data_IF_027833048584
#
_entry.id   IF_027833048584
#
_cell.length_a   1.000
_cell.length_b   1.000
_cell.length_c   1.000
_cell.angle_alpha   90.00
_cell.angle_beta   90.00
_cell.angle_gamma   90.00
#
_symmetry.space_group_name_H-M   'P 1'
#
loop_
_entity.id
_entity.type
_entity.pdbx_description
1 polymer ?
#
# COMPACT_ATOMS: atom_id res chain seq x y z
N UNK A 1 -37.40 10.71 29.62
CA UNK A 1 -36.28 10.40 30.05
C UNK A 1 -35.80 9.77 28.90
N UNK A 2 -34.88 10.05 28.20
CA UNK A 2 -34.47 9.77 26.75
C UNK A 2 -33.90 8.30 26.71
N UNK A 3 -34.31 7.25 25.98
CA UNK A 3 -33.51 6.16 26.10
C UNK A 3 -32.79 5.75 25.16
N UNK A 4 -32.32 6.82 24.22
CA UNK A 4 -31.06 7.28 23.61
C UNK A 4 -29.67 6.97 24.01
N UNK A 5 -29.64 6.74 25.00
CA UNK A 5 -28.04 7.15 25.71
C UNK A 5 -27.30 5.85 25.95
N UNK A 6 -28.83 4.51 26.50
CA UNK A 6 -27.86 3.22 26.86
C UNK A 6 -26.91 2.83 25.81
N UNK A 7 -27.24 2.69 24.58
CA UNK A 7 -26.30 2.07 23.40
C UNK A 7 -25.39 2.75 23.29
N UNK A 8 -24.68 4.35 22.93
CA UNK A 8 -23.36 4.46 22.95
C UNK A 8 -22.45 4.56 24.09
N UNK A 9 -23.11 4.02 24.98
CA UNK A 9 -22.03 3.42 26.33
C UNK A 9 -21.43 1.77 25.79
N UNK A 10 -22.50 1.29 25.07
CA UNK A 10 -21.18 -0.19 25.19
C UNK A 10 -20.61 -0.38 24.10
N UNK A 11 -20.73 0.44 22.80
CA UNK A 11 -19.48 0.64 21.72
C UNK A 11 -18.18 0.70 22.56
N UNK A 12 -18.19 2.27 22.81
CA UNK A 12 -16.76 2.56 23.66
C UNK A 12 -16.13 1.59 24.33
N UNK A 13 -16.51 0.36 24.75
CA UNK A 13 -15.81 -0.74 25.71
C UNK A 13 -14.85 -1.89 24.73
N UNK A 14 -15.78 -2.01 23.97
CA UNK A 14 -15.03 -2.79 22.49
C UNK A 14 -13.83 -2.56 22.14
N UNK A 15 -13.96 -1.27 21.57
CA UNK A 15 -12.66 -0.60 21.31
C UNK A 15 -10.89 -0.58 21.47
N UNK A 16 -11.32 -0.53 23.09
CA UNK A 16 -10.05 0.02 24.05
C UNK A 16 -9.55 -1.45 24.22
N UNK A 17 -9.90 -2.79 23.89
CA UNK A 17 -9.70 -4.19 24.33
C UNK A 17 -9.33 -4.68 22.88
N UNK A 18 -9.14 -4.03 21.80
CA UNK A 18 -8.72 -4.69 20.37
C UNK A 18 -7.11 -3.70 20.66
N UNK A 19 -6.57 -2.52 21.59
CA UNK A 19 -5.70 -2.10 21.30
C UNK A 19 -4.65 -2.93 22.08
N UNK A 20 -4.81 -3.33 22.98
CA UNK A 20 -4.16 -3.92 24.68
C UNK A 20 -3.50 -5.69 23.48
N UNK A 21 -4.65 -5.71 22.92
CA UNK A 21 -4.40 -7.29 22.21
C UNK A 21 -3.10 -7.79 21.86
N UNK A 22 -2.67 -6.47 20.88
CA UNK A 22 -2.01 -7.11 19.76
C UNK A 22 -0.37 -6.45 19.99
N UNK A 23 -0.61 -5.63 21.70
CA UNK A 23 1.49 -5.65 21.76
C UNK A 23 2.29 -6.27 22.30
N UNK A 24 1.55 -7.95 21.94
CA UNK A 24 2.46 -8.65 23.07
C UNK A 24 3.04 -9.46 21.68
N UNK A 25 3.00 -9.75 20.21
CA UNK A 25 3.86 -10.31 18.97
C UNK A 25 4.48 -9.47 18.19
N UNK A 26 5.50 -8.98 18.96
CA UNK A 26 6.95 -8.58 18.56
C UNK A 26 7.53 -9.62 19.41
N UNK A 27 7.73 -10.79 19.10
CA UNK A 27 8.63 -11.86 18.79
C UNK A 27 10.09 -11.35 17.63
N UNK A 28 10.90 -10.77 18.22
CA UNK A 28 12.57 -10.73 17.82
C UNK A 28 13.15 -11.99 17.58
N UNK A 29 12.37 -12.27 16.67
CA UNK A 29 13.26 -13.62 15.70
C UNK A 29 13.79 -12.79 14.92
N UNK A 30 15.14 -12.21 15.55
CA UNK A 30 16.32 -12.36 14.66
C UNK A 30 17.27 -13.85 14.70
N UNK A 31 16.10 -14.21 13.77
CA UNK A 31 17.27 -14.79 12.77
C UNK A 31 18.55 -14.44 12.20
N UNK A 32 19.70 -14.84 12.89
CA UNK A 32 20.54 -14.10 12.04
C UNK A 32 20.58 -14.67 10.42
N UNK A 33 19.95 -14.33 9.61
CA UNK A 33 19.94 -14.47 8.13
C UNK A 33 21.10 -13.97 7.51
N UNK A 34 22.43 -14.67 7.46
CA UNK A 34 23.40 -14.48 6.60
C UNK A 34 23.31 -14.03 5.80
N UNK A 35 23.26 -12.86 5.17
CA UNK A 35 23.27 -11.87 4.18
C UNK A 35 23.00 -12.98 3.33
N UNK A 36 21.44 -13.13 2.79
CA UNK A 36 21.60 -14.12 1.66
C UNK A 36 22.23 -13.16 0.50
N UNK A 37 22.89 -14.18 -0.36
CA UNK A 37 23.60 -13.09 -1.54
C UNK A 37 22.54 -12.60 -2.75
N UNK A 38 22.85 -11.72 -2.30
CA UNK A 38 21.43 -10.78 -3.47
C UNK A 38 21.79 -11.06 -5.15
N UNK A 39 22.81 -11.88 -5.55
CA UNK A 39 23.67 -12.64 -6.57
C UNK A 39 22.75 -13.80 -7.26
N UNK A 40 22.50 -14.47 -5.65
CA UNK A 40 22.02 -15.45 -6.24
C UNK A 40 20.35 -15.91 -6.25
N UNK A 41 19.63 -14.72 -5.98
CA UNK A 41 18.39 -14.62 -6.06
C UNK A 41 17.91 -13.87 -7.66
N UNK A 42 17.08 -14.29 -8.11
CA UNK A 42 16.38 -13.52 -9.48
C UNK A 42 15.75 -12.01 -9.26
N UNK A 43 16.06 -10.86 -9.96
CA UNK A 43 15.01 -9.92 -9.86
C UNK A 43 13.48 -10.40 -9.96
N UNK A 44 13.22 -9.67 -9.54
CA UNK A 44 11.54 -9.70 -9.60
C UNK A 44 11.15 -8.87 -11.15
N UNK A 45 10.47 -9.46 -12.15
CA UNK A 45 9.77 -8.73 -13.34
C UNK A 45 9.08 -7.46 -13.02
N UNK A 46 9.57 -6.77 -14.40
CA UNK A 46 8.50 -5.17 -13.64
C UNK A 46 7.17 -5.43 -13.78
N UNK A 47 6.11 -6.38 -14.48
CA UNK A 47 4.99 -6.83 -14.24
C UNK A 47 4.65 -7.53 -12.81
N UNK A 48 5.74 -7.77 -11.96
CA UNK A 48 5.52 -8.36 -10.74
C UNK A 48 5.71 -6.87 -9.82
N UNK A 49 6.27 -6.27 -10.30
CA UNK A 49 6.38 -4.46 -9.54
C UNK A 49 4.98 -3.87 -9.92
N UNK A 50 4.46 -3.87 -10.98
CA UNK A 50 3.22 -3.79 -11.14
C UNK A 50 2.04 -4.43 -10.68
N UNK A 51 2.18 -5.54 -10.52
CA UNK A 51 1.04 -6.02 -9.33
C UNK A 51 0.94 -5.80 -8.13
N UNK A 52 2.47 -5.59 -7.63
CA UNK A 52 2.50 -5.06 -5.69
C UNK A 52 1.89 -3.83 -6.31
N UNK A 53 2.16 -3.13 -6.69
CA UNK A 53 1.26 -1.57 -6.79
C UNK A 53 0.12 -1.55 -6.89
N UNK A 54 -0.83 -2.66 -7.88
CA UNK A 54 -2.06 -2.61 -8.12
C UNK A 54 -2.59 -3.40 -6.68
N UNK A 55 -1.95 -4.08 -5.96
CA UNK A 55 -2.77 -4.69 -4.42
C UNK A 55 -2.59 -3.97 -3.18
N UNK A 56 -1.72 -2.92 -3.51
CA UNK A 56 -1.17 -1.83 -2.51
C UNK A 56 -2.28 -0.70 -2.42
N UNK A 57 -2.28 -0.14 -3.80
CA UNK A 57 -3.03 0.98 -4.02
C UNK A 57 -4.50 0.85 -5.07
N UNK A 58 -4.64 -0.36 -5.44
CA UNK A 58 -5.92 -0.33 -6.00
C UNK A 58 -5.56 -1.04 -7.76
N UNK A 59 -6.31 -1.41 -8.32
CA UNK A 59 -7.18 -1.58 -9.96
C UNK A 59 -6.50 -0.50 -10.76
N UNK A 60 -6.56 0.79 -10.24
CA UNK A 60 -7.20 1.86 -10.87
C UNK A 60 -5.60 2.78 -11.81
N UNK A 61 -4.98 2.10 -10.58
CA UNK A 61 -3.29 3.05 -10.89
C UNK A 61 -3.09 2.81 -12.46
N UNK A 62 -2.24 4.06 -12.74
CA UNK A 62 -1.54 3.67 -14.38
C UNK A 62 -0.43 4.22 -13.95
N UNK A 63 0.20 2.46 -14.52
CA UNK A 63 1.87 2.33 -14.47
C UNK A 63 1.96 1.37 -15.79
N UNK A 64 2.59 1.81 -16.53
CA UNK A 64 3.37 0.88 -17.79
C UNK A 64 4.13 0.52 -17.44
N UNK A 65 5.19 -0.58 -18.14
CA UNK A 65 6.83 -0.80 -17.96
C UNK A 65 7.62 -0.07 -18.24
N UNK A 66 7.42 1.21 -19.21
CA UNK A 66 8.24 2.51 -19.85
C UNK A 66 7.76 3.14 -18.12
N UNK A 67 7.08 3.13 -17.26
CA UNK A 67 7.41 4.17 -16.76
C UNK A 67 8.43 3.98 -15.56
N UNK A 68 8.55 2.69 -15.41
CA UNK A 68 9.45 2.16 -14.43
C UNK A 68 11.07 2.06 -14.57
N UNK A 69 11.66 2.94 -13.97
CA UNK A 69 13.23 2.91 -14.10
C UNK A 69 13.83 2.36 -13.59
N UNK A 70 15.00 1.20 -13.49
CA UNK A 70 15.95 0.49 -12.85
C UNK A 70 17.47 1.46 -12.39
N UNK A 71 17.64 1.53 -10.92
CA UNK A 71 18.86 2.02 -10.67
C UNK A 71 18.59 1.22 -9.41
N UNK A 72 20.33 0.61 -9.38
CA UNK A 72 20.71 -0.04 -8.55
C UNK A 72 20.23 -1.42 -8.27
N UNK A 73 19.98 -1.68 -7.35
CA UNK A 73 18.68 -2.45 -6.99
C UNK A 73 17.01 -2.01 -6.49
N UNK A 74 16.88 -1.34 -7.59
CA UNK A 74 15.40 -0.59 -6.95
C UNK A 74 14.69 -0.29 -7.95
N UNK A 75 13.29 -0.75 -8.45
CA UNK A 75 12.72 0.17 -9.20
C UNK A 75 11.92 1.29 -8.88
N UNK A 76 12.34 2.07 -9.12
CA UNK A 76 11.79 3.67 -9.55
C UNK A 76 10.86 3.96 -10.47
N UNK A 77 9.53 4.15 -9.89
CA UNK A 77 8.14 4.47 -10.21
C UNK A 77 7.18 5.71 -9.96
N UNK A 78 7.10 6.28 -11.02
CA UNK A 78 6.01 7.12 -10.58
C UNK A 78 4.50 6.98 -10.98
N UNK A 79 3.79 6.89 -9.63
CA UNK A 79 2.41 6.14 -9.93
C UNK A 79 1.22 7.09 -9.68
N UNK A 80 0.15 6.83 -10.58
CA UNK A 80 -0.88 7.74 -10.45
C UNK A 80 -2.14 7.47 -10.53
N UNK A 81 -3.08 7.48 -10.32
CA UNK A 81 -4.60 6.96 -10.16
C UNK A 81 -5.57 8.11 -11.04
N UNK A 82 -6.28 7.11 -11.47
CA UNK A 82 -7.78 7.81 -12.28
C UNK A 82 -8.38 8.02 -11.28
N UNK A 83 -8.86 9.09 -11.12
CA UNK A 83 -10.50 9.40 -10.19
C UNK A 83 -11.54 10.28 -10.75
N UNK A 84 -12.89 9.21 -10.70
CA UNK A 84 -13.50 9.33 -11.18
C UNK A 84 -14.62 10.31 -10.58
N UNK A 85 -14.76 11.71 -10.79
CA UNK A 85 -15.92 12.68 -10.21
C UNK A 85 -16.74 12.64 -11.14
N UNK A 86 -18.28 12.54 -10.09
CA UNK A 86 -19.26 12.28 -10.97
C UNK A 86 -19.85 13.78 -10.59
N UNK A 87 -20.35 14.53 -11.00
CA UNK A 87 -20.97 15.47 -10.37
C UNK A 87 -22.55 15.05 -10.55
N UNK A 88 -23.26 15.52 -9.11
CA UNK A 88 -24.79 15.12 -9.25
C UNK A 88 -25.69 15.79 -9.76
N UNK A 89 -25.60 17.28 -9.99
CA UNK A 89 -25.64 18.22 -10.95
C UNK A 89 -25.49 18.19 -12.34
N UNK A 90 -24.73 18.06 -12.87
CA UNK A 90 -24.20 18.26 -14.78
C UNK A 90 -24.61 16.82 -15.31
N UNK A 91 -24.31 15.83 -14.36
CA UNK A 91 -24.08 14.05 -15.11
C UNK A 91 -22.53 14.35 -15.82
N UNK A 92 -21.91 15.26 -15.47
CA UNK A 92 -20.68 15.00 -16.37
C UNK A 92 -19.77 14.26 -15.76
N UNK A 93 -18.81 13.65 -16.24
CA UNK A 93 -18.45 12.45 -15.77
C UNK A 93 -16.75 13.09 -15.59
N UNK A 94 -15.71 13.65 -14.66
CA UNK A 94 -14.76 14.26 -15.04
C UNK A 94 -13.68 13.16 -14.49
N UNK A 95 -12.66 12.77 -15.18
CA UNK A 95 -11.94 11.86 -14.89
C UNK A 95 -10.55 12.69 -14.89
N UNK A 96 -9.52 12.29 -13.85
CA UNK A 96 -8.74 13.47 -13.19
C UNK A 96 -7.73 12.42 -12.75
N UNK A 97 -6.48 12.97 -12.97
CA UNK A 97 -5.28 12.12 -13.27
C UNK A 97 -4.17 12.26 -11.72
N UNK A 98 -4.41 11.86 -10.34
CA UNK A 98 -3.72 11.87 -9.34
C UNK A 98 -2.25 11.53 -9.50
N UNK A 99 -1.54 12.07 -8.70
CA UNK A 99 0.06 11.39 -8.63
C UNK A 99 -0.27 10.92 -7.09
N UNK A 100 0.41 9.88 -7.12
CA UNK A 100 0.44 9.07 -5.98
C UNK A 100 2.16 9.34 -5.13
N UNK A 101 2.93 10.24 -6.28
CA UNK A 101 4.28 9.98 -6.28
C UNK A 101 4.93 9.06 -6.45
N UNK A 102 6.32 8.99 -6.06
CA UNK A 102 7.48 8.50 -6.58
C UNK A 102 7.91 6.92 -5.72
N UNK A 103 6.92 5.76 -6.10
CA UNK A 103 7.43 5.03 -5.38
C UNK A 103 8.82 3.72 -5.66
N UNK A 104 9.43 3.11 -4.64
CA UNK A 104 10.59 2.80 -4.43
C UNK A 104 10.10 1.12 -3.91
N UNK A 105 10.38 0.17 -5.00
CA UNK A 105 10.54 -1.40 -5.05
C UNK A 105 11.77 -1.85 -4.68
N UNK A 106 12.34 -2.47 -4.11
CA UNK A 106 13.49 -3.92 -4.20
C UNK A 106 13.20 -5.17 -5.27
N UNK A 107 13.92 -5.14 -5.80
CA UNK A 107 13.97 -5.58 -7.42
C UNK A 107 13.76 -7.32 -6.51
N UNK A 108 14.57 -7.62 -5.40
CA UNK A 108 14.85 -8.73 -4.98
C UNK A 108 14.10 -9.06 -3.98
N UNK A 109 13.23 -8.26 -3.44
CA UNK A 109 12.04 -8.15 -2.05
C UNK A 109 11.19 -8.56 -2.20
N UNK A 110 10.33 -7.21 -3.41
CA UNK A 110 9.44 -6.59 -3.92
C UNK A 110 8.79 -6.11 -2.67
N UNK A 111 9.41 -5.38 -1.67
CA UNK A 111 9.30 -4.41 -0.53
C UNK A 111 9.55 -3.03 -0.49
N UNK A 112 8.03 -2.40 -0.38
CA UNK A 112 7.89 -1.24 -1.44
C UNK A 112 8.39 0.00 0.14
N UNK A 113 9.36 0.22 -1.01
CA UNK A 113 10.64 1.96 0.42
C UNK A 113 10.05 2.61 0.51
N UNK A 114 9.02 2.88 1.48
CA UNK A 114 8.66 4.54 2.02
C UNK A 114 9.50 5.41 2.81
N UNK A 115 9.97 7.03 2.04
CA UNK A 115 10.92 7.42 2.98
C UNK A 115 9.57 8.19 3.47
#
# INVERSE_FOLDING_TARGET
MNKKIIGISLFILIITSFIFGCSKFQENNDINLNSIDKDSINPISKDTAINILKAEYGDNILVEDKDIKLIGDLYFIDVYVEVEDRDDVSHETHIHRQSLGNIKIDKYTGEIITE
#
